data_IF_873219010995
#
_entry.id   IF_873219010995
#
_cell.length_a   1.000
_cell.length_b   1.000
_cell.length_c   1.000
_cell.angle_alpha   90.00
_cell.angle_beta   90.00
_cell.angle_gamma   90.00
#
_symmetry.space_group_name_H-M   'P 1'
#
loop_
_entity.id
_entity.type
_entity.pdbx_description
1 polymer ?
#
# COMPACT_ATOMS: atom_id res chain seq x y z
N UNK A 1 -6.78 20.23 7.69
CA UNK A 1 -6.83 19.66 6.36
C UNK A 1 -6.95 18.22 6.72
N UNK A 2 -8.22 17.42 7.46
CA UNK A 2 -8.31 16.07 7.43
C UNK A 2 -8.16 15.55 6.36
N UNK A 3 -7.53 14.45 6.30
CA UNK A 3 -6.90 13.31 5.57
C UNK A 3 -8.09 12.66 5.40
N UNK A 4 -9.55 12.49 4.90
CA UNK A 4 -10.59 12.11 4.86
C UNK A 4 -10.13 10.41 5.67
N UNK A 5 -10.74 10.05 7.22
CA UNK A 5 -10.70 8.83 7.10
C UNK A 5 -11.10 7.60 6.72
N UNK A 6 -10.60 6.48 5.96
CA UNK A 6 -11.56 5.65 5.15
C UNK A 6 -12.20 4.71 5.95
N UNK A 7 -12.07 4.92 7.44
CA UNK A 7 -13.16 3.96 8.21
C UNK A 7 -14.42 4.76 7.88
N UNK A 8 -15.30 6.06 7.64
CA UNK A 8 -16.12 6.41 8.07
C UNK A 8 -17.15 5.84 6.63
N UNK A 9 -16.35 5.60 5.67
CA UNK A 9 -17.25 5.11 4.83
C UNK A 9 -18.29 4.05 4.45
N UNK A 10 -17.78 2.77 5.69
CA UNK A 10 -18.51 1.15 5.35
C UNK A 10 -19.68 1.24 6.41
N UNK A 11 -20.35 2.42 6.73
CA UNK A 11 -21.63 2.28 7.19
C UNK A 11 -22.67 3.32 6.34
N UNK A 12 -23.46 2.56 5.78
CA UNK A 12 -24.49 2.99 4.99
C UNK A 12 -24.58 3.41 3.40
N UNK A 13 -25.12 2.37 2.74
CA UNK A 13 -26.13 2.96 2.19
C UNK A 13 -26.58 1.72 0.68
N UNK A 14 -27.61 1.82 0.52
CA UNK A 14 -28.59 0.98 -0.28
C UNK A 14 -27.88 1.36 -2.23
N UNK A 15 -27.83 0.29 -2.45
CA UNK A 15 -28.20 0.21 -3.70
C UNK A 15 -28.86 1.25 -4.55
N UNK A 16 -27.56 1.83 -5.72
CA UNK A 16 -27.82 2.60 -6.21
C UNK A 16 -27.06 2.51 -7.49
N UNK A 17 -27.79 1.66 -8.94
CA UNK A 17 -26.97 1.73 -9.95
C UNK A 17 -27.17 3.03 -11.26
N UNK A 18 -26.06 3.85 -10.76
CA UNK A 18 -26.25 4.59 -12.47
C UNK A 18 -24.85 5.03 -12.66
N UNK A 19 -24.79 3.99 -14.30
CA UNK A 19 -23.95 5.07 -15.23
C UNK A 19 -22.65 4.30 -15.16
N UNK A 20 -21.74 3.86 -15.43
CA UNK A 20 -20.92 3.86 -16.31
C UNK A 20 -20.06 3.82 -17.79
N UNK A 21 -20.30 5.27 -18.06
CA UNK A 21 -20.39 5.75 -19.33
C UNK A 21 -19.17 6.33 -19.70
N UNK A 22 -18.30 6.59 -18.65
CA UNK A 22 -16.67 7.25 -19.35
C UNK A 22 -15.53 6.48 -19.22
N UNK A 23 -15.34 4.96 -18.35
CA UNK A 23 -14.44 4.40 -18.15
C UNK A 23 -13.87 3.51 -19.44
N UNK A 24 -12.68 4.15 -19.73
CA UNK A 24 -12.04 3.79 -20.87
C UNK A 24 -10.93 2.41 -20.39
N UNK A 25 -11.05 1.11 -20.59
CA UNK A 25 -10.06 0.45 -20.03
C UNK A 25 -8.41 0.19 -21.35
N UNK A 26 -7.54 0.69 -20.73
CA UNK A 26 -6.53 0.54 -21.31
C UNK A 26 -5.57 -0.85 -20.39
N UNK A 27 -4.88 -1.34 -21.56
CA UNK A 27 -3.76 -2.76 -20.56
C UNK A 27 -2.01 -2.36 -21.18
N UNK A 28 -1.85 -2.23 -19.91
CA UNK A 28 -0.47 -2.21 -19.63
C UNK A 28 0.71 -3.22 -18.92
N UNK A 29 1.41 -3.52 -19.83
CA UNK A 29 2.15 -4.82 -18.94
C UNK A 29 2.87 -4.22 -18.18
N UNK A 30 3.72 -4.08 -17.07
CA UNK A 30 4.31 -3.18 -15.77
C UNK A 30 5.69 -3.59 -16.48
N UNK A 31 6.54 -2.75 -16.98
CA UNK A 31 7.68 -2.59 -17.38
C UNK A 31 8.90 -2.37 -15.94
N UNK A 32 9.31 -3.38 -14.99
CA UNK A 32 9.69 -3.40 -14.12
C UNK A 32 10.26 -4.49 -13.20
N UNK A 33 11.29 -4.87 -14.23
CA UNK A 33 13.17 -5.48 -13.89
C UNK A 33 13.45 -6.58 -15.15
N UNK A 34 14.50 -5.72 -16.28
CA UNK A 34 15.27 -5.98 -16.59
C UNK A 34 16.70 -6.25 -15.53
N UNK A 35 16.55 -7.31 -14.82
CA UNK A 35 18.01 -8.03 -14.85
C UNK A 35 18.46 -9.04 -15.85
N UNK A 36 19.06 -8.90 -16.08
CA UNK A 36 19.40 -9.54 -17.24
C UNK A 36 19.87 -10.99 -16.17
N UNK A 37 19.32 -11.98 -16.31
CA UNK A 37 19.42 -13.33 -16.27
C UNK A 37 18.88 -14.33 -17.17
N UNK A 38 20.45 -14.65 -17.49
CA UNK A 38 20.64 -15.62 -18.80
C UNK A 38 19.67 -16.88 -18.24
N UNK A 39 18.59 -17.49 -19.00
CA UNK A 39 17.38 -18.25 -18.81
C UNK A 39 18.52 -19.76 -18.90
N UNK A 40 18.99 -20.45 -17.94
CA UNK A 40 19.07 -21.79 -17.87
C UNK A 40 17.63 -22.59 -17.96
N UNK A 41 17.92 -23.86 -18.41
CA UNK A 41 17.08 -24.28 -19.06
C UNK A 41 17.00 -25.47 -17.96
N UNK A 42 15.75 -25.20 -17.22
CA UNK A 42 15.27 -26.05 -15.47
C UNK A 42 14.38 -25.30 -15.16
N UNK A 43 12.90 -25.67 -15.97
CA UNK A 43 11.88 -25.71 -14.55
C UNK A 43 12.00 -24.39 -14.12
N UNK A 44 12.34 -22.97 -14.43
CA UNK A 44 11.79 -21.55 -13.51
C UNK A 44 10.55 -22.01 -12.89
N UNK A 45 10.40 -21.84 -11.23
CA UNK A 45 8.84 -21.85 -10.90
C UNK A 45 8.83 -20.29 -11.60
N UNK A 46 7.28 -20.21 -11.85
CA UNK A 46 6.60 -19.21 -11.77
C UNK A 46 6.76 -18.23 -11.22
N UNK A 47 7.24 -16.88 -11.14
CA UNK A 47 7.42 -15.82 -10.09
C UNK A 47 6.25 -15.46 -10.19
N UNK A 48 5.95 -14.66 -9.09
CA UNK A 48 5.03 -13.39 -9.51
C UNK A 48 5.09 -12.31 -9.83
N UNK A 49 3.97 -11.78 -10.56
CA UNK A 49 4.07 -10.80 -11.69
C UNK A 49 2.87 -9.94 -11.83
N UNK A 50 3.15 -8.49 -11.94
CA UNK A 50 1.94 -7.87 -12.18
C UNK A 50 1.78 -7.28 -13.35
N UNK A 51 0.61 -7.29 -14.01
CA UNK A 51 -0.24 -6.70 -14.93
C UNK A 51 -1.37 -5.77 -14.76
N UNK A 52 -1.50 -4.77 -15.22
CA UNK A 52 -2.61 -3.50 -15.00
C UNK A 52 -3.58 -3.61 -16.30
N UNK A 53 -4.58 -3.23 -15.85
CA UNK A 53 -5.75 -2.77 -16.57
C UNK A 53 -5.69 -1.20 -15.72
N UNK A 54 -6.02 -0.16 -16.44
CA UNK A 54 -6.60 1.36 -15.62
C UNK A 54 -8.28 1.77 -16.46
N UNK A 55 -8.58 2.10 -15.25
CA UNK A 55 -9.74 2.77 -15.59
C UNK A 55 -9.13 3.73 -15.11
N UNK A 56 -9.71 4.69 -16.54
CA UNK A 56 -9.16 6.21 -16.28
C UNK A 56 -11.11 7.33 -16.79
N UNK A 57 -10.55 8.69 -16.30
CA UNK A 57 -11.68 9.35 -16.68
C UNK A 57 -11.28 10.22 -16.53
N UNK A 58 -11.80 11.78 -17.50
CA UNK A 58 -11.34 12.82 -17.89
C UNK A 58 -12.38 13.82 -18.57
N UNK A 59 -12.90 14.69 -17.32
CA UNK A 59 -13.56 15.94 -17.32
C UNK A 59 -12.90 16.90 -16.88
N UNK A 60 -13.20 18.06 -17.68
CA UNK A 60 -13.03 19.68 -16.88
C UNK A 60 -11.45 19.28 -16.21
N UNK A 61 -11.86 19.34 -15.43
CA UNK A 61 -11.06 19.64 -13.67
C UNK A 61 -10.58 18.68 -13.01
N UNK A 62 -11.54 17.55 -13.34
CA UNK A 62 -11.35 16.08 -12.88
C UNK A 62 -10.60 15.10 -13.56
N UNK A 63 -9.99 14.06 -13.01
CA UNK A 63 -8.89 13.12 -13.65
C UNK A 63 -9.18 11.94 -12.26
N UNK A 64 -9.05 10.82 -12.88
CA UNK A 64 -8.95 9.58 -12.33
C UNK A 64 -8.26 8.57 -13.21
N UNK A 65 -6.81 8.23 -12.88
CA UNK A 65 -6.31 7.02 -13.12
C UNK A 65 -5.61 6.05 -12.39
N UNK A 66 -6.53 5.06 -12.29
CA UNK A 66 -6.83 3.71 -11.32
C UNK A 66 -6.58 2.52 -12.02
N UNK A 67 -5.13 1.65 -11.41
CA UNK A 67 -4.46 0.44 -12.28
C UNK A 67 -5.81 -0.58 -10.99
N UNK A 68 -5.60 -1.64 -12.09
CA UNK A 68 -6.32 -2.59 -11.73
C UNK A 68 -5.14 -3.67 -11.48
N UNK A 69 -4.93 -3.74 -10.58
CA UNK A 69 -3.45 -4.97 -10.57
C UNK A 69 -4.17 -6.19 -10.79
N UNK A 70 -3.50 -7.09 -12.32
CA UNK A 70 -3.84 -8.46 -12.00
C UNK A 70 -2.32 -9.63 -11.65
N UNK A 71 -2.88 -10.35 -10.91
CA UNK A 71 -1.29 -11.13 -10.06
C UNK A 71 -1.54 -12.53 -10.78
N UNK A 72 0.05 -12.78 -10.78
CA UNK A 72 0.22 -14.33 -11.67
C UNK A 72 1.21 -14.75 -11.56
N UNK A 73 1.63 -16.35 -11.27
CA UNK A 73 2.91 -16.15 -11.27
C UNK A 73 3.24 -16.81 -9.60
N UNK A 74 1.76 -16.60 -8.88
CA UNK A 74 2.30 -17.24 -7.96
C UNK A 74 2.03 -18.96 -7.29
N UNK A 75 1.97 -19.70 -8.74
CA UNK A 75 1.65 -20.80 -8.22
C UNK A 75 0.62 -21.66 -7.57
N UNK A 76 -0.48 -20.54 -7.39
CA UNK A 76 -1.99 -20.80 -7.01
C UNK A 76 -3.44 -20.06 -7.36
N UNK A 77 -3.61 -20.56 -8.23
CA UNK A 77 -4.69 -20.09 -9.19
C UNK A 77 -6.04 -19.80 -8.14
N UNK A 78 -6.24 -20.15 -7.41
CA UNK A 78 -7.13 -19.82 -6.39
C UNK A 78 -7.17 -18.69 -6.13
N UNK A 79 -5.77 -18.65 -5.26
CA UNK A 79 -5.00 -17.33 -4.67
C UNK A 79 -4.84 -15.99 -5.72
N UNK A 80 -4.52 -15.98 -6.96
CA UNK A 80 -4.60 -15.37 -7.61
C UNK A 80 -6.34 -14.81 -8.32
N UNK A 81 -7.19 -15.69 -8.16
CA UNK A 81 -8.25 -15.31 -8.79
C UNK A 81 -9.08 -14.66 -7.68
N UNK A 82 -8.92 -15.02 -6.39
CA UNK A 82 -9.48 -14.24 -5.05
C UNK A 82 -8.78 -12.78 -5.19
N UNK A 83 -7.46 -12.78 -5.69
CA UNK A 83 -6.76 -11.11 -4.90
C UNK A 83 -6.89 -10.89 -6.37
N UNK A 84 -7.01 -10.75 -7.54
CA UNK A 84 -7.59 -10.38 -8.46
C UNK A 84 -8.70 -9.96 -8.35
N UNK A 85 -9.91 -10.72 -7.99
CA UNK A 85 -11.44 -10.26 -7.99
C UNK A 85 -11.15 -9.40 -6.82
N UNK A 86 -10.55 -9.54 -5.76
CA UNK A 86 -10.44 -7.76 -4.39
C UNK A 86 -9.92 -6.71 -5.16
N UNK A 87 -9.06 -6.88 -6.18
CA UNK A 87 -8.35 -5.98 -6.64
C UNK A 87 -9.23 -5.16 -7.69
N UNK A 88 -9.88 -5.79 -8.31
CA UNK A 88 -11.37 -5.10 -9.09
C UNK A 88 -11.93 -4.27 -8.35
N UNK A 89 -12.96 -5.24 -7.61
CA UNK A 89 -13.44 -4.57 -6.16
C UNK A 89 -13.12 -3.15 -5.22
N UNK A 90 -11.67 -2.88 -5.08
CA UNK A 90 -11.16 -2.01 -4.52
C UNK A 90 -11.01 -1.02 -5.56
N UNK A 91 -10.48 -0.83 -6.80
CA UNK A 91 -10.77 0.05 -7.82
C UNK A 91 -11.88 0.68 -8.04
N UNK A 92 -13.06 -0.29 -8.31
CA UNK A 92 -14.13 0.00 -8.47
C UNK A 92 -14.79 1.35 -7.12
N UNK A 93 -13.97 0.74 -6.09
CA UNK A 93 -14.45 1.44 -4.79
C UNK A 93 -14.10 3.06 -4.80
N UNK A 94 -12.77 2.87 -5.16
CA UNK A 94 -11.96 4.17 -5.10
C UNK A 94 -12.52 5.14 -6.70
N UNK A 95 -13.06 4.29 -7.62
CA UNK A 95 -13.93 4.91 -8.67
C UNK A 95 -14.88 5.74 -8.23
N UNK A 96 -16.28 5.14 -6.98
CA UNK A 96 -16.98 5.38 -7.22
C UNK A 96 -16.82 6.38 -5.92
N UNK A 97 -15.73 6.60 -5.18
CA UNK A 97 -15.44 7.54 -4.10
C UNK A 97 -14.98 8.88 -5.03
N UNK A 98 -14.13 8.78 -6.44
CA UNK A 98 -13.70 9.60 -7.07
C UNK A 98 -15.42 10.43 -7.76
N UNK A 99 -15.66 9.83 -8.62
CA UNK A 99 -17.43 10.09 -8.83
C UNK A 99 -18.18 11.27 -7.94
N UNK A 100 -18.18 10.78 -6.77
CA UNK A 100 -18.77 11.18 -5.67
C UNK A 100 -18.28 12.70 -4.99
N UNK A 101 -16.82 12.77 -4.88
CA UNK A 101 -15.86 13.70 -4.47
C UNK A 101 -16.41 14.55 -5.70
N UNK A 102 -16.33 14.38 -7.36
CA UNK A 102 -16.36 14.90 -8.17
C UNK A 102 -17.57 15.79 -8.01
N UNK A 103 -18.79 15.33 -7.71
CA UNK A 103 -20.15 15.93 -7.87
C UNK A 103 -20.22 16.38 -6.62
N UNK A 104 -19.56 16.56 -5.28
CA UNK A 104 -19.49 17.22 -4.18
C UNK A 104 -18.99 18.69 -4.67
N UNK A 105 -17.54 18.69 -5.34
CA UNK A 105 -16.88 19.71 -5.98
C UNK A 105 -17.22 20.62 -6.75
N UNK A 106 -18.35 19.84 -8.08
CA UNK A 106 -19.12 20.64 -8.74
C UNK A 106 -19.62 21.38 -8.35
N UNK A 107 -20.39 20.90 -7.09
CA UNK A 107 -21.59 21.69 -6.18
C UNK A 107 -21.69 22.66 -5.55
N UNK A 108 -19.97 22.67 -4.93
CA UNK A 108 -19.14 23.84 -4.52
C UNK A 108 -18.46 24.52 -5.49
N UNK A 109 -19.00 24.56 -6.64
CA UNK A 109 -17.70 25.35 -7.64
C UNK A 109 -16.61 25.53 -7.26
N UNK A 110 -15.96 23.79 -6.32
CA UNK A 110 -14.44 24.06 -6.36
C UNK A 110 -13.68 23.75 -7.53
N UNK A 111 -12.32 23.66 -7.39
CA UNK A 111 -10.99 23.39 -8.92
C UNK A 111 -10.97 22.35 -8.68
N UNK A 112 -9.74 22.01 -9.48
CA UNK A 112 -8.97 20.66 -10.01
C UNK A 112 -8.80 19.55 -8.45
N UNK A 113 -9.77 18.60 -9.22
CA UNK A 113 -9.40 17.33 -8.10
C UNK A 113 -8.76 15.91 -9.40
N UNK A 114 -7.88 15.47 -8.97
CA UNK A 114 -7.39 13.67 -9.55
C UNK A 114 -7.08 12.86 -8.32
N UNK A 115 -7.51 11.57 -8.91
CA UNK A 115 -6.88 10.56 -8.07
C UNK A 115 -6.16 9.42 -8.80
N UNK A 116 -5.07 8.89 -8.49
CA UNK A 116 -4.13 7.93 -9.29
C UNK A 116 -4.27 6.93 -8.24
N UNK A 117 -4.22 5.64 -8.67
CA UNK A 117 -3.39 4.11 -7.97
C UNK A 117 -2.41 3.99 -8.57
N UNK A 118 -1.26 3.74 -7.83
CA UNK A 118 -0.61 2.64 -8.37
C UNK A 118 0.15 1.32 -7.39
N UNK A 119 0.09 0.45 -7.91
CA UNK A 119 0.60 -1.21 -7.33
C UNK A 119 2.03 -1.61 -7.68
N UNK A 120 2.92 -2.12 -6.92
CA UNK A 120 4.03 -3.24 -7.08
C UNK A 120 4.07 -3.99 -6.55
N UNK A 121 5.11 -4.85 -7.11
CA UNK A 121 5.67 -5.78 -5.92
C UNK A 121 6.54 -5.14 -4.70
N UNK A 122 6.60 -4.62 -4.15
CA UNK A 122 7.41 -4.39 -3.04
C UNK A 122 8.66 -5.66 -2.57
N UNK A 123 8.08 -6.77 -2.11
CA UNK A 123 9.22 -7.50 -1.88
C UNK A 123 8.75 -8.86 -1.70
N UNK A 124 9.60 -10.22 -2.37
CA UNK A 124 9.14 -11.43 -2.70
C UNK A 124 10.32 -12.03 -2.26
N UNK A 125 9.66 -13.23 -1.68
CA UNK A 125 11.32 -14.42 -1.35
C UNK A 125 10.51 -15.44 0.09
N UNK A 126 11.44 -16.54 0.32
CA UNK A 126 10.66 -16.92 1.62
C UNK A 126 9.80 -17.17 1.74
N UNK A 127 8.89 -17.79 0.16
CA UNK A 127 7.65 -17.64 0.77
C UNK A 127 6.70 -16.99 1.18
N UNK A 128 7.25 -15.50 0.88
CA UNK A 128 6.43 -14.96 1.13
C UNK A 128 5.87 -13.61 -0.07
N UNK A 129 5.12 -12.43 -0.08
CA UNK A 129 4.86 -11.46 -1.47
C UNK A 129 4.25 -11.24 -0.47
N UNK A 130 4.98 -9.35 -1.41
CA UNK A 130 4.40 -7.82 -0.24
C UNK A 130 4.42 -7.28 -1.73
N UNK A 131 2.68 -6.96 -1.61
CA UNK A 131 2.41 -6.10 -2.84
C UNK A 131 1.81 -4.51 -2.18
N UNK A 132 2.57 -3.54 -2.78
CA UNK A 132 2.28 -2.32 -2.11
C UNK A 132 1.30 -1.75 -2.81
N UNK A 133 0.50 -0.90 -2.98
CA UNK A 133 -0.94 -0.46 -3.11
C UNK A 133 -0.58 1.58 -2.82
N UNK A 134 -0.82 2.07 -3.88
CA UNK A 134 -0.60 3.47 -3.28
C UNK A 134 -2.02 4.39 -4.27
N UNK A 135 -2.52 5.29 -3.01
CA UNK A 135 -3.50 6.13 -3.72
C UNK A 135 -3.01 7.48 -3.71
N UNK A 136 -3.15 8.24 -4.26
CA UNK A 136 -2.82 9.81 -5.00
C UNK A 136 -3.55 10.60 -4.92
N UNK A 137 -4.51 11.38 -4.11
CA UNK A 137 -5.33 12.61 -4.46
C UNK A 137 -4.58 13.81 -4.69
N UNK A 138 -4.72 14.82 -5.73
CA UNK A 138 -3.94 16.00 -5.96
C UNK A 138 -5.17 16.94 -5.89
N UNK A 139 -4.77 18.25 -5.39
CA UNK A 139 -5.84 19.17 -5.67
C UNK A 139 -4.72 20.64 -5.77
N UNK A 140 -4.66 21.42 -4.78
CA UNK A 140 -3.76 22.42 -4.62
C UNK A 140 -2.01 21.79 -4.39
N UNK A 141 -2.33 20.19 -3.42
CA UNK A 141 -0.80 19.60 -3.17
C UNK A 141 -1.58 18.23 -3.34
N UNK A 142 -0.46 17.25 -3.52
CA UNK A 142 -0.86 16.16 -3.64
C UNK A 142 -0.34 15.08 -2.08
N UNK A 143 -1.63 14.32 -2.21
CA UNK A 143 -1.11 13.65 -0.46
C UNK A 143 -1.05 11.47 -0.85
N UNK A 144 -0.37 11.02 -0.33
CA UNK A 144 -0.25 9.60 -0.99
C UNK A 144 -0.36 8.85 0.33
N UNK A 145 -1.52 7.87 0.25
CA UNK A 145 -1.33 7.04 1.06
C UNK A 145 -0.67 5.17 0.55
N UNK A 146 -0.24 4.75 1.59
CA UNK A 146 0.49 3.36 1.33
C UNK A 146 -0.38 2.57 2.18
N UNK A 147 -0.84 0.94 1.48
CA UNK A 147 -1.33 0.01 1.97
C UNK A 147 -0.40 -1.37 1.13
N UNK A 148 -0.33 -2.08 2.00
CA UNK A 148 0.29 -3.32 2.12
C UNK A 148 -0.64 -4.63 1.82
N UNK A 149 -0.22 -5.24 1.03
CA UNK A 149 -0.77 -7.15 1.24
C UNK A 149 0.16 -8.08 1.06
N UNK A 150 0.64 -8.04 2.64
CA UNK A 150 1.38 -9.23 2.68
C UNK A 150 0.82 -10.90 2.73
N UNK A 151 1.39 -11.65 1.73
CA UNK A 151 0.56 -12.87 1.28
C UNK A 151 1.39 -13.86 1.75
N UNK A 152 1.85 -15.02 2.52
CA UNK A 152 2.25 -16.24 3.07
C UNK A 152 1.38 -16.96 1.89
N UNK A 153 2.83 -17.03 0.33
CA UNK A 153 1.87 -17.93 -0.67
C UNK A 153 2.43 -19.70 -0.35
N UNK A 154 2.57 -20.37 0.53
CA UNK A 154 2.17 -21.38 0.95
C UNK A 154 0.99 -21.58 1.71
N UNK A 155 0.46 -20.80 2.60
CA UNK A 155 -1.07 -21.00 3.14
C UNK A 155 -2.20 -20.52 2.18
N UNK A 156 -1.44 -19.35 1.53
CA UNK A 156 -2.56 -18.20 0.76
C UNK A 156 -3.16 -17.01 1.82
N UNK A 157 -2.80 -16.91 2.80
CA UNK A 157 -3.29 -16.69 3.79
C UNK A 157 -2.13 -15.35 4.01
N UNK A 158 -3.28 -14.42 4.37
CA UNK A 158 -2.83 -12.01 4.65
C UNK A 158 -2.32 -12.30 5.77
N UNK A 159 -1.12 -11.89 5.89
CA UNK A 159 -0.35 -11.93 7.31
C UNK A 159 -0.60 -9.93 7.77
N UNK A 160 -1.31 -10.30 8.79
CA UNK A 160 -1.32 -9.45 9.43
C UNK A 160 -0.19 -8.51 10.74
N UNK A 161 0.04 -7.21 10.44
CA UNK A 161 1.23 -6.87 11.56
C UNK A 161 1.02 -7.56 12.93
N UNK A 162 -0.25 -8.14 13.10
CA UNK A 162 -0.20 -8.26 14.70
C UNK A 162 -0.06 -9.98 14.81
N UNK A 163 -0.20 -10.58 13.78
CA UNK A 163 0.42 -11.62 13.51
C UNK A 163 1.86 -11.93 13.78
N UNK A 164 2.36 -11.40 14.02
CA UNK A 164 3.97 -11.38 13.92
C UNK A 164 4.21 -11.10 15.15
N UNK A 165 3.65 -10.75 16.23
CA UNK A 165 3.81 -10.51 17.63
C UNK A 165 3.03 -11.32 18.43
N UNK A 166 3.21 -11.48 19.88
CA UNK A 166 2.91 -12.41 20.66
C UNK A 166 0.94 -11.76 21.77
N UNK A 167 1.02 -10.73 21.15
CA UNK A 167 0.32 -10.07 21.91
C UNK A 167 0.30 -8.34 21.51
N UNK A 168 -0.41 -7.14 21.28
CA UNK A 168 -1.04 -5.88 21.04
C UNK A 168 0.43 -5.20 21.90
N UNK A 169 1.45 -5.42 22.78
CA UNK A 169 2.55 -4.56 23.53
C UNK A 169 2.88 -4.10 22.34
N UNK A 170 3.48 -4.89 21.23
CA UNK A 170 4.36 -4.25 20.37
C UNK A 170 4.17 -2.86 20.00
N UNK A 171 3.01 -2.50 20.19
CA UNK A 171 2.81 -0.96 19.14
C UNK A 171 4.01 0.05 19.95
N UNK A 172 3.92 0.08 21.56
CA UNK A 172 4.67 1.20 21.98
C UNK A 172 6.55 0.60 21.91
N UNK A 173 7.09 -0.49 21.66
CA UNK A 173 7.93 -0.79 21.91
C UNK A 173 8.48 -0.67 19.97
N UNK A 174 7.93 -0.62 18.83
CA UNK A 174 7.83 -0.19 17.77
C UNK A 174 7.88 1.63 17.66
N UNK A 175 7.03 2.14 17.87
CA UNK A 175 7.37 3.70 18.13
C UNK A 175 8.56 3.97 18.53
N UNK A 176 9.23 3.64 19.91
CA UNK A 176 10.22 3.77 20.17
C UNK A 176 11.56 3.66 19.49
N UNK A 177 11.27 2.35 18.50
CA UNK A 177 12.63 1.87 17.76
C UNK A 177 12.19 2.94 16.65
N UNK A 178 11.08 3.17 15.78
CA UNK A 178 11.08 4.25 14.88
C UNK A 178 11.89 6.05 15.02
N UNK A 179 10.83 6.34 16.48
CA UNK A 179 11.59 7.46 16.86
C UNK A 179 12.91 7.31 16.89
N UNK A 180 13.48 6.67 17.08
CA UNK A 180 15.57 5.92 17.29
C UNK A 180 15.56 5.76 16.00
N UNK A 181 15.87 5.52 15.34
CA UNK A 181 15.81 5.68 14.22
C UNK A 181 15.40 7.07 13.12
N UNK A 182 14.59 7.83 13.37
CA UNK A 182 14.54 9.12 12.98
C UNK A 182 15.55 9.97 13.18
N UNK A 183 15.49 9.82 14.78
CA UNK A 183 16.83 10.69 15.20
C UNK A 183 18.10 10.51 14.80
N UNK A 184 18.64 9.01 14.02
CA UNK A 184 19.75 8.65 13.95
C UNK A 184 19.78 9.26 12.37
N UNK A 185 18.61 9.34 11.29
CA UNK A 185 18.53 9.67 10.21
C UNK A 185 18.64 11.17 9.94
N UNK A 186 18.23 12.21 11.33
CA UNK A 186 18.66 13.20 10.93
C UNK A 186 19.71 13.72 11.39
N UNK A 187 20.61 13.09 12.48
CA UNK A 187 21.89 13.12 12.38
C UNK A 187 23.17 13.07 11.44
N UNK A 188 22.49 11.98 10.74
CA UNK A 188 23.46 11.66 8.80
C UNK A 188 22.95 12.37 8.02
N UNK A 189 21.60 13.18 7.78
CA UNK A 189 21.34 14.09 6.72
C UNK A 189 20.94 15.39 7.61
N UNK A 190 20.95 16.60 7.24
CA UNK A 190 20.63 18.25 7.56
C UNK A 190 19.60 18.18 6.57
N UNK A 191 19.41 17.48 6.01
CA UNK A 191 18.01 18.02 5.15
C UNK A 191 16.57 17.08 5.47
N UNK A 192 16.50 15.94 6.17
CA UNK A 192 16.00 14.82 6.60
C UNK A 192 15.50 15.94 8.14
N UNK A 193 14.26 15.85 8.29
CA UNK A 193 12.99 16.74 8.95
C UNK A 193 11.89 15.38 9.00
N UNK A 194 11.74 15.45 10.97
CA UNK A 194 10.49 14.45 11.56
C UNK A 194 10.19 14.99 12.39
N UNK A 195 9.00 14.77 12.69
CA UNK A 195 7.75 15.36 13.74
C UNK A 195 7.80 14.71 14.87
N UNK A 196 9.09 14.36 15.85
CA UNK A 196 9.49 13.52 16.68
C UNK A 196 8.70 13.65 17.82
N UNK A 197 8.26 15.20 18.22
CA UNK A 197 7.44 15.20 19.24
C UNK A 197 5.68 14.46 18.91
N UNK A 198 5.52 14.36 17.77
CA UNK A 198 4.07 14.09 17.09
C UNK A 198 4.04 12.73 16.40
N UNK A 199 5.31 11.93 16.45
CA UNK A 199 4.95 10.78 15.87
C UNK A 199 4.18 9.45 16.51
N UNK A 200 2.80 9.34 15.83
CA UNK A 200 2.16 8.41 16.74
C UNK A 200 2.42 7.00 16.77
N UNK A 201 1.70 6.71 17.48
CA UNK A 201 1.57 5.12 18.04
C UNK A 201 1.40 4.19 16.72
N UNK A 202 2.84 3.20 16.48
CA UNK A 202 2.23 2.32 15.23
C UNK A 202 1.05 1.79 15.30
N UNK A 203 0.40 2.12 14.96
CA UNK A 203 -0.89 1.21 14.66
C UNK A 203 -1.15 -0.24 14.31
N UNK A 204 -2.11 -0.98 14.58
CA UNK A 204 -2.29 -2.32 14.87
C UNK A 204 -2.39 -2.80 13.11
N UNK A 205 -3.24 -1.65 12.33
CA UNK A 205 -3.17 -1.61 10.04
C UNK A 205 -1.98 -0.59 10.24
N UNK A 206 -0.95 -0.62 10.66
CA UNK A 206 -0.05 0.18 10.60
C UNK A 206 0.56 -0.61 8.84
N UNK A 207 0.60 0.35 7.64
CA UNK A 207 1.31 -0.29 6.48
C UNK A 207 2.50 -1.20 6.98
N UNK A 208 2.95 -2.16 6.61
CA UNK A 208 4.20 -3.02 6.23
C UNK A 208 4.39 -3.79 5.80
N UNK A 209 5.76 -4.08 5.62
CA UNK A 209 6.05 -5.33 4.59
C UNK A 209 7.72 -6.06 5.24
N UNK A 210 7.06 -7.49 4.47
CA UNK A 210 8.55 -7.94 4.71
C UNK A 210 9.29 -8.22 3.65
N UNK A 211 11.00 -7.87 3.83
CA UNK A 211 11.81 -7.76 3.08
C UNK A 211 12.90 -8.37 3.54
N UNK A 212 14.04 -9.51 3.15
CA UNK A 212 15.14 -10.19 3.55
C UNK A 212 14.57 -10.29 5.20
N UNK A 213 13.78 -10.99 5.67
CA UNK A 213 13.39 -11.48 6.73
C UNK A 213 13.30 -10.48 8.00
N UNK A 214 13.31 -9.15 7.38
CA UNK A 214 12.66 -7.54 8.33
C UNK A 214 11.82 -7.03 7.89
N UNK A 215 11.22 -6.62 9.40
CA UNK A 215 10.22 -5.93 9.22
C UNK A 215 10.42 -4.64 9.03
N UNK A 216 9.65 -4.01 7.77
CA UNK A 216 9.58 -2.31 7.23
C UNK A 216 8.21 -1.91 7.84
N UNK A 217 7.93 -1.22 8.82
CA UNK A 217 6.90 0.35 8.75
C UNK A 217 7.20 0.98 7.70
N UNK A 218 6.10 1.18 7.23
CA UNK A 218 5.75 2.42 6.32
C UNK A 218 4.40 3.54 6.94
N UNK A 219 5.28 4.83 6.64
CA UNK A 219 3.87 5.81 7.07
C UNK A 219 3.64 6.49 6.48
N UNK A 220 2.32 6.49 6.08
CA UNK A 220 1.75 7.88 5.13
C UNK A 220 2.57 9.16 4.89
N UNK A 221 2.49 10.13 3.73
CA UNK A 221 2.96 11.06 3.49
C UNK A 221 2.25 12.05 4.40
N UNK A 222 2.96 13.33 4.82
CA UNK A 222 2.87 14.03 6.06
C UNK A 222 2.36 13.18 7.62
N UNK A 223 2.84 12.19 7.68
CA UNK A 223 2.14 11.88 9.17
C UNK A 223 3.47 11.71 10.41
N UNK A 224 4.40 11.40 9.71
CA UNK A 224 5.75 11.58 10.37
C UNK A 224 7.13 12.46 10.26
N UNK A 225 6.54 13.39 9.24
CA UNK A 225 7.55 14.49 8.26
C UNK A 225 6.77 15.20 7.36
N UNK A 226 7.27 16.36 6.92
CA UNK A 226 6.65 17.35 5.86
C UNK A 226 6.73 16.62 4.17
N UNK A 227 5.26 16.99 4.00
CA UNK A 227 5.04 15.89 2.73
C UNK A 227 6.09 16.26 1.02
N UNK A 228 6.80 17.31 1.31
CA UNK A 228 8.21 16.98 0.63
C UNK A 228 8.98 15.53 0.71
N UNK A 229 8.95 15.11 1.89
CA UNK A 229 9.36 13.92 2.31
C UNK A 229 9.09 12.55 1.82
N UNK A 230 7.53 12.58 1.03
CA UNK A 230 6.97 11.65 0.97
C UNK A 230 6.60 10.52 2.11
N UNK A 231 6.15 9.34 1.67
CA UNK A 231 5.81 8.11 2.32
C UNK A 231 7.36 7.71 3.21
N UNK A 232 7.31 7.59 4.07
CA UNK A 232 8.66 7.22 5.06
C UNK A 232 8.82 5.61 6.01
N UNK A 233 10.00 4.96 5.32
CA UNK A 233 10.08 3.60 5.67
C UNK A 233 10.70 3.83 6.46
N UNK A 234 10.92 2.88 7.90
CA UNK A 234 11.48 2.65 8.46
C UNK A 234 12.07 0.52 8.74
N UNK A 235 13.38 0.52 8.96
CA UNK A 235 13.75 -1.33 8.56
C UNK A 235 13.88 -1.01 10.03
N UNK A 236 12.79 -2.46 10.71
CA UNK A 236 12.95 -2.44 11.99
C UNK A 236 14.02 -3.76 12.29
N UNK A 237 15.03 -3.56 13.46
CA UNK A 237 15.80 -4.25 13.70
C UNK A 237 15.18 -4.94 14.35
N UNK A 238 15.32 -6.78 14.00
CA UNK A 238 14.75 -7.50 14.67
C UNK A 238 14.76 -8.20 16.44
N UNK A 239 16.67 -7.78 16.85
CA UNK A 239 17.44 -7.93 18.52
C UNK A 239 16.69 -7.14 19.45
N UNK A 240 16.20 -6.33 19.29
CA UNK A 240 15.08 -5.28 19.86
C UNK A 240 13.89 -6.21 20.43
N UNK A 241 13.08 -6.81 19.14
CA UNK A 241 11.80 -6.86 19.47
C UNK A 241 11.68 -8.56 19.92
N UNK A 242 12.59 -9.43 19.31
CA UNK A 242 12.98 -11.05 19.22
C UNK A 242 11.72 -11.52 20.84
N UNK A 243 11.47 -10.86 21.97
CA UNK A 243 11.06 -11.31 22.95
C UNK A 243 9.63 -10.70 22.84
N UNK A 244 9.25 -10.46 21.93
CA UNK A 244 7.66 -9.96 21.65
C UNK A 244 6.84 -10.20 20.18
N UNK A 245 7.85 -11.18 19.29
CA UNK A 245 7.34 -12.17 18.26
C UNK A 245 6.62 -12.83 18.69
N UNK A 246 5.55 -13.53 17.82
CA UNK A 246 4.87 -14.62 18.21
C UNK A 246 5.63 -16.46 18.33
N UNK A 247 5.89 -17.00 18.97
CA UNK A 247 6.75 -18.22 18.68
C UNK A 247 6.16 -18.61 17.46
N UNK A 248 4.99 -18.96 16.75
CA UNK A 248 4.35 -19.36 15.69
C UNK A 248 5.14 -18.32 14.26
N UNK A 249 5.17 -17.61 14.50
CA UNK A 249 5.64 -16.19 13.49
C UNK A 249 7.49 -17.30 13.03
N UNK A 250 7.43 -16.76 11.31
CA UNK A 250 8.57 -17.51 10.63
C UNK A 250 9.24 -16.76 9.77
N UNK A 251 8.63 -15.61 9.74
CA UNK A 251 8.84 -14.51 9.25
C UNK A 251 10.19 -13.93 9.25
N UNK A 252 9.93 -13.25 10.16
CA UNK A 252 11.07 -12.20 11.08
C UNK A 252 12.54 -13.18 11.67
N UNK A 253 13.28 -12.65 10.89
CA UNK A 253 15.01 -13.59 11.62
C UNK A 253 15.44 -12.44 12.43
#
# INVERSE_FOLDING_TARGET
>A
MEVFSMKKVVRNFKVMAVLLAAAAFSFSAGAGYAAQVTPEAGKAKAEPQLAFSTITHQEEAFEASIQVPILRGTGNAELEKRLNERFLEDAVAVYRSFVLRMGEMKNMGAGYFSIATASRIAAHGNGLLSLEHRVTETMASSGTLVRFDNIDLGTGREIALSDLFKDDRYTKPLTKIVKSLMKEEMKKDKATAYFLEEVPEVRKDQPFYIEDGKLVLVFDQGTVAPYSMGARSFVIPTKPIKGLLAPSQSYLK
#
